data_IF_185529952156
#
_entry.id   IF_185529952156
#
_cell.length_a   1.000
_cell.length_b   1.000
_cell.length_c   1.000
_cell.angle_alpha   90.00
_cell.angle_beta   90.00
_cell.angle_gamma   90.00
#
_symmetry.space_group_name_H-M   'P 1'
#
loop_
_entity.id
_entity.type
_entity.pdbx_description
1 polymer ?
#
# COMPACT_ATOMS: atom_id res chain seq x y z
N UNK A 1 -14.39 7.62 4.26
CA UNK A 1 -13.51 7.95 3.29
C UNK A 1 -11.82 7.82 3.83
N UNK A 2 -10.68 7.92 3.26
CA UNK A 2 -9.95 8.31 3.85
C UNK A 2 -9.53 9.43 3.98
N UNK A 3 -8.66 10.16 4.97
CA UNK A 3 -8.63 11.34 5.03
C UNK A 3 -7.01 11.76 4.07
N UNK A 4 -6.97 13.02 4.24
CA UNK A 4 -6.09 14.00 3.15
C UNK A 4 -4.83 12.76 2.76
N UNK A 5 -4.25 13.05 4.30
CA UNK A 5 -2.94 12.26 4.90
C UNK A 5 -2.45 11.17 4.32
N UNK A 6 -3.48 10.14 4.77
CA UNK A 6 -3.36 8.49 4.25
C UNK A 6 -3.59 8.86 2.61
N UNK A 7 -4.66 9.25 2.11
CA UNK A 7 -4.58 9.78 0.93
C UNK A 7 -3.58 9.61 -0.54
N UNK A 8 -2.88 10.80 -0.05
CA UNK A 8 -1.37 10.97 -0.42
C UNK A 8 -0.16 10.03 -0.48
N UNK A 9 0.18 9.94 1.27
CA UNK A 9 0.76 8.51 1.69
C UNK A 9 0.13 7.34 0.92
N UNK A 10 -0.99 6.75 0.54
CA UNK A 10 -1.19 5.51 0.17
C UNK A 10 -1.25 6.10 -1.52
N UNK A 11 -1.58 6.79 -1.55
CA UNK A 11 -1.62 7.20 -3.53
C UNK A 11 0.01 7.21 -3.86
N UNK A 12 0.86 7.64 -3.10
CA UNK A 12 2.77 7.54 -3.78
C UNK A 12 2.83 5.83 -3.21
N UNK A 13 2.48 5.60 -2.35
CA UNK A 13 3.02 4.23 -2.64
C UNK A 13 2.23 3.43 -3.85
N UNK A 14 1.01 3.34 -3.87
CA UNK A 14 0.75 2.71 -5.20
C UNK A 14 1.15 2.88 -6.57
N UNK A 15 1.35 3.99 -6.59
CA UNK A 15 2.82 4.67 -7.69
C UNK A 15 3.71 3.84 -7.97
N UNK A 16 4.44 3.96 -6.89
CA UNK A 16 5.14 3.03 -6.63
C UNK A 16 5.78 1.69 -7.17
N UNK A 17 4.23 1.57 -6.49
CA UNK A 17 3.64 -0.27 -6.36
C UNK A 17 3.47 -0.69 -8.17
N UNK A 18 3.21 0.38 -8.23
CA UNK A 18 2.39 0.06 -9.99
C UNK A 18 4.10 0.40 -11.23
N UNK A 19 4.35 1.23 -10.41
CA UNK A 19 5.71 1.54 -11.30
C UNK A 19 6.99 0.36 -11.28
N UNK A 20 7.51 0.01 -10.19
CA UNK A 20 7.53 -1.43 -9.97
C UNK A 20 7.53 -2.26 -10.94
N UNK A 21 6.03 -2.83 -10.69
CA UNK A 21 5.74 -3.64 -11.39
C UNK A 21 5.47 -3.61 -12.83
N UNK A 22 5.20 -2.66 -13.69
CA UNK A 22 5.75 -2.56 -15.34
C UNK A 22 6.72 -2.86 -15.20
N UNK A 23 8.08 -2.05 -14.54
CA UNK A 23 9.51 -2.80 -14.84
C UNK A 23 9.81 -3.86 -14.59
N UNK A 24 9.50 -4.48 -13.37
CA UNK A 24 9.85 -5.84 -12.91
C UNK A 24 9.18 -7.16 -12.48
N UNK A 25 7.89 -6.55 -12.52
CA UNK A 25 6.90 -7.26 -12.17
C UNK A 25 5.34 -7.74 -12.91
N UNK A 26 4.96 -7.85 -12.32
CA UNK A 26 3.14 -8.65 -13.30
C UNK A 26 3.06 -7.70 -14.41
N UNK A 27 2.68 -6.67 -14.55
CA UNK A 27 2.87 -5.57 -15.55
C UNK A 27 3.78 -5.43 -17.10
N UNK A 28 5.06 -6.30 -16.43
CA UNK A 28 5.89 -6.43 -17.71
C UNK A 28 5.91 -7.72 -18.19
N UNK A 29 4.63 -8.63 -17.79
CA UNK A 29 4.19 -9.85 -19.14
C UNK A 29 2.77 -9.79 -19.16
N UNK A 30 2.22 -10.68 -20.23
CA UNK A 30 0.99 -10.50 -20.82
C UNK A 30 0.07 -11.07 -20.21
N UNK A 31 0.33 -12.08 -18.84
CA UNK A 31 -0.05 -12.66 -18.40
C UNK A 31 -0.78 -12.78 -16.88
N UNK A 32 -0.07 -11.56 -16.58
CA UNK A 32 0.14 -11.23 -15.22
C UNK A 32 -1.59 -11.37 -14.38
N UNK A 33 -1.64 -10.57 -13.01
CA UNK A 33 -2.36 -10.35 -12.32
C UNK A 33 -2.17 -9.72 -11.01
N UNK A 34 -2.54 -8.02 -11.05
CA UNK A 34 -2.43 -7.53 -9.74
C UNK A 34 -3.92 -7.25 -8.90
N UNK A 35 -3.69 -8.03 -7.95
CA UNK A 35 -4.65 -7.42 -6.81
C UNK A 35 -4.77 -6.66 -5.94
N UNK A 36 -5.47 -5.59 -5.71
CA UNK A 36 -6.00 -4.82 -4.53
C UNK A 36 -7.00 -4.90 -3.74
N UNK A 37 -7.05 -5.32 -2.33
CA UNK A 37 -7.24 -5.73 -1.72
C UNK A 37 -7.42 -4.44 -0.27
N UNK A 38 -8.59 -4.27 0.12
CA UNK A 38 -8.75 -3.87 1.80
C UNK A 38 -9.50 -3.79 2.26
N UNK A 39 -9.37 -3.31 4.05
CA UNK A 39 -10.59 -3.93 4.47
C UNK A 39 -10.43 -3.59 6.29
N UNK A 40 -10.79 -3.22 6.76
CA UNK A 40 -11.24 -2.77 8.45
C UNK A 40 -11.32 -4.31 9.21
N UNK A 41 -10.11 -4.18 9.93
CA UNK A 41 -9.68 -6.08 11.14
C UNK A 41 -10.13 -5.58 12.48
N UNK A 42 -10.39 -6.01 13.12
CA UNK A 42 -10.03 -6.30 14.55
C UNK A 42 -8.33 -6.31 14.06
N UNK A 43 -7.21 -5.54 15.03
CA UNK A 43 -5.95 -5.34 15.58
C UNK A 43 -5.89 -6.06 17.09
N UNK A 44 -4.59 -5.66 17.21
CA UNK A 44 -4.01 -5.85 18.38
C UNK A 44 -4.77 -5.46 19.68
N UNK A 45 -4.99 -6.44 20.68
CA UNK A 45 -5.90 -5.21 21.58
C UNK A 45 -7.38 -4.76 21.27
N UNK A 46 -8.24 -5.51 20.16
CA UNK A 46 -9.73 -5.05 20.15
C UNK A 46 -9.66 -3.92 19.08
N UNK A 47 -8.11 -3.11 19.16
CA UNK A 47 -8.62 -1.78 17.62
C UNK A 47 -9.05 -2.13 16.57
N UNK A 48 -9.37 -0.86 16.30
CA UNK A 48 -9.69 -1.57 14.45
C UNK A 48 -8.43 -0.76 13.64
N UNK A 49 -8.20 -2.06 12.90
CA UNK A 49 -7.46 -1.64 11.88
C UNK A 49 -7.33 -1.46 10.22
N UNK A 50 -7.02 -0.75 9.35
CA UNK A 50 -7.45 -0.56 8.17
C UNK A 50 -6.13 -1.34 7.55
N UNK A 51 -6.21 -2.37 6.47
CA UNK A 51 -5.76 -3.40 6.21
C UNK A 51 -5.44 -3.68 4.40
N UNK A 52 -4.32 -3.13 3.88
CA UNK A 52 -4.66 -2.82 2.39
C UNK A 52 -3.32 -3.77 2.25
N UNK A 53 -3.57 -4.52 1.29
CA UNK A 53 -2.74 -5.51 0.10
C UNK A 53 -2.81 -5.27 -1.11
N UNK A 54 -1.18 -5.38 -1.76
CA UNK A 54 -0.95 -5.11 -2.95
C UNK A 54 -0.24 -6.47 -3.18
N UNK A 55 -0.94 -7.48 -4.30
CA UNK A 55 -0.47 -8.79 -4.80
C UNK A 55 0.26 -8.78 -6.31
N UNK A 56 0.90 -8.92 -6.39
CA UNK A 56 1.69 -9.31 -8.12
C UNK A 56 1.34 -10.85 -8.06
N UNK A 57 0.62 -11.80 -9.20
CA UNK A 57 1.09 -12.74 -9.44
C UNK A 57 1.46 -13.05 -11.18
N UNK A 58 1.69 -14.54 -11.78
CA UNK A 58 1.91 -14.75 -12.72
C UNK A 58 3.00 -13.56 -13.32
N UNK A 59 3.44 -12.50 -13.04
CA UNK A 59 4.97 -11.65 -13.23
C UNK A 59 6.00 -13.07 -13.62
N UNK A 60 7.60 -12.52 -14.23
CA UNK A 60 8.76 -12.54 -14.30
C UNK A 60 9.55 -13.46 -12.89
N UNK A 61 9.98 -14.25 -12.82
CA UNK A 61 10.56 -14.76 -11.86
C UNK A 61 11.03 -13.21 -10.62
N UNK A 62 10.43 -13.07 -9.48
CA UNK A 62 10.74 -11.65 -8.92
C UNK A 62 12.12 -12.49 -7.68
N UNK A 63 12.69 -11.25 -7.86
CA UNK A 63 14.53 -11.26 -7.16
C UNK A 63 14.39 -10.49 -6.23
N UNK A 64 14.61 -10.81 -4.98
CA UNK A 64 14.43 -9.34 -4.07
C UNK A 64 15.57 -8.31 -4.33
N UNK A 65 15.51 -7.16 -4.41
CA UNK A 65 16.39 -6.12 -4.81
C UNK A 65 17.45 -6.28 -3.80
N UNK A 66 18.31 -6.07 -4.19
CA UNK A 66 19.76 -6.18 -3.99
C UNK A 66 20.38 -4.55 -3.26
N UNK A 67 19.78 -3.58 -4.05
CA UNK A 67 19.90 -2.14 -3.33
C UNK A 67 18.53 -1.60 -3.26
N UNK A 68 18.54 -0.83 -2.04
CA UNK A 68 17.27 0.08 -1.56
C UNK A 68 17.17 1.15 -2.35
N UNK A 69 16.58 1.30 -3.48
CA UNK A 69 16.34 2.50 -3.99
C UNK A 69 15.56 3.53 -3.41
N UNK A 70 14.80 4.71 -3.93
CA UNK A 70 14.19 5.35 -3.63
C UNK A 70 12.60 4.94 -3.44
N UNK A 71 12.35 4.05 -4.55
CA UNK A 71 10.90 3.78 -4.37
C UNK A 71 10.58 2.45 -3.10
N UNK A 72 11.94 1.77 -2.64
CA UNK A 72 12.20 0.88 -1.58
C UNK A 72 11.57 2.03 -0.32
N UNK A 73 12.16 3.18 -0.64
CA UNK A 73 12.08 3.97 0.81
C UNK A 73 10.52 4.51 1.32
N UNK A 74 10.36 4.64 -0.32
CA UNK A 74 8.54 5.08 -0.02
C UNK A 74 7.61 4.05 0.30
N UNK A 75 8.29 2.69 -0.10
CA UNK A 75 7.42 1.91 0.20
C UNK A 75 7.12 1.27 1.96
N UNK A 76 8.25 0.84 2.14
CA UNK A 76 8.78 0.68 3.59
C UNK A 76 9.25 1.52 4.72
N UNK A 77 9.63 3.21 4.64
CA UNK A 77 9.55 3.65 5.28
C UNK A 77 8.86 4.74 5.54
N UNK A 78 8.19 5.69 4.51
CA UNK A 78 7.83 6.70 4.57
C UNK A 78 5.96 5.78 4.68
N UNK A 79 5.18 5.56 3.99
CA UNK A 79 4.21 5.10 4.77
C UNK A 79 4.08 4.63 5.85
N UNK A 80 4.78 3.70 6.70
CA UNK A 80 4.65 3.47 7.84
C UNK A 80 4.83 4.60 8.68
N UNK A 81 5.73 4.91 8.67
CA UNK A 81 6.32 5.99 9.63
C UNK A 81 4.85 7.20 9.65
N UNK A 82 5.24 7.27 8.79
CA UNK A 82 3.65 8.83 8.33
C UNK A 82 2.44 8.18 8.70
N UNK A 83 1.95 7.47 8.59
CA UNK A 83 1.15 6.67 8.89
C UNK A 83 0.86 5.79 10.08
N UNK A 84 1.85 5.92 10.82
CA UNK A 84 2.34 5.50 12.35
C UNK A 84 1.91 3.97 12.44
N UNK A 85 1.76 2.89 11.09
CA UNK A 85 1.52 1.64 11.09
C UNK A 85 2.76 1.08 10.27
N UNK A 86 2.70 -0.59 10.58
CA UNK A 86 3.32 -1.27 9.78
C UNK A 86 3.22 -1.83 8.34
N UNK A 87 4.39 -1.89 7.61
CA UNK A 87 4.46 -1.86 6.48
C UNK A 87 5.15 -3.43 6.48
N UNK A 88 4.88 -4.47 5.37
CA UNK A 88 5.39 -5.39 5.10
C UNK A 88 5.71 -5.30 3.68
N UNK A 89 7.05 -5.95 3.29
CA UNK A 89 6.78 -5.99 1.55
C UNK A 89 8.00 -7.01 1.44
N UNK A 90 7.32 -7.98 0.97
CA UNK A 90 7.97 -9.23 0.31
C UNK A 90 7.90 -9.91 -1.02
N UNK A 91 8.96 -10.33 -1.00
CA UNK A 91 9.31 -10.84 -2.45
C UNK A 91 9.52 -12.24 -3.15
N UNK A 92 7.98 -12.60 -3.34
CA UNK A 92 8.49 -14.10 -3.67
C UNK A 92 8.79 -14.64 -5.23
N UNK A 93 9.39 -15.76 -5.44
CA UNK A 93 9.51 -16.13 -6.69
C UNK A 93 8.19 -16.07 -7.74
N UNK A 94 7.10 -16.11 -7.45
CA UNK A 94 5.81 -15.76 -7.85
C UNK A 94 5.27 -14.90 -8.09
N UNK A 95 5.97 -13.82 -7.34
CA UNK A 95 5.40 -12.04 -7.55
C UNK A 95 5.71 -11.72 -5.75
N UNK A 96 5.39 -10.10 -6.30
CA UNK A 96 5.39 -8.97 -4.83
C UNK A 96 4.33 -9.21 -3.99
N UNK A 97 4.05 -9.38 -2.46
CA UNK A 97 2.79 -9.10 -1.57
C UNK A 97 3.45 -7.87 -0.98
N UNK A 98 2.87 -6.72 -0.56
CA UNK A 98 3.47 -5.32 -0.08
C UNK A 98 1.97 -5.67 0.78
N UNK A 99 1.90 -5.33 2.34
CA UNK A 99 0.63 -5.07 3.35
C UNK A 99 1.44 -3.52 3.84
N UNK A 100 -0.20 -2.74 4.15
CA UNK A 100 -0.14 -1.93 5.05
C UNK A 100 -1.18 -2.17 5.87
N UNK A 101 -0.64 -1.88 6.99
CA UNK A 101 -1.90 -2.30 8.28
C UNK A 101 -1.55 -1.17 9.21
N UNK A 102 -2.62 -0.02 9.40
CA UNK A 102 -2.72 1.37 10.57
C UNK A 102 -4.05 1.28 11.24
N UNK A 103 -3.96 2.02 11.98
CA UNK A 103 -4.92 2.47 13.01
C UNK A 103 -6.38 2.56 12.18
N UNK A 104 -6.85 2.11 11.98
CA UNK A 104 -8.61 2.73 11.43
C UNK A 104 -8.51 4.39 11.60
N UNK A 105 -8.78 4.70 12.58
CA UNK A 105 -8.78 5.94 13.14
C UNK A 105 -8.12 7.21 12.70
N UNK A 106 -6.65 6.36 12.37
CA UNK A 106 -5.37 7.67 11.70
C UNK A 106 -5.77 7.84 10.61
N UNK A 107 -5.80 6.90 9.63
CA UNK A 107 -6.54 7.36 8.10
C UNK A 107 -8.20 7.42 7.67
N UNK A 108 -8.91 6.76 8.77
CA UNK A 108 -10.26 7.51 8.00
C UNK A 108 -10.20 8.40 8.31
N UNK A 109 -11.42 9.77 7.06
CA UNK A 109 -11.87 10.74 7.93
C UNK A 109 -12.96 10.67 8.95
N UNK A 110 -12.97 11.83 9.63
CA UNK A 110 -13.96 12.21 10.44
C UNK A 110 -15.29 12.28 9.53
N UNK A 111 -16.45 12.42 10.41
CA UNK A 111 -17.14 12.93 9.95
C UNK A 111 -17.54 14.43 9.55
N UNK A 112 -16.51 15.25 9.98
CA UNK A 112 -16.60 16.61 9.87
C UNK A 112 -15.67 17.26 8.64
N UNK A 113 -14.53 16.08 8.17
CA UNK A 113 -14.03 16.59 7.43
C UNK A 113 -14.34 16.66 5.74
N UNK A 114 -16.07 15.42 5.84
CA UNK A 114 -16.31 15.75 4.65
C UNK A 114 -17.20 17.12 4.31
N UNK A 115 -17.35 18.12 5.02
CA UNK A 115 -17.90 19.37 5.38
C UNK A 115 -17.26 20.53 4.42
N UNK A 116 -16.21 20.30 4.48
CA UNK A 116 -14.74 21.83 4.01
C UNK A 116 -14.43 21.02 2.46
N UNK A 117 -15.30 20.44 1.68
CA UNK A 117 -14.91 20.05 0.09
C UNK A 117 -16.01 20.58 -0.64
N UNK A 118 -16.92 20.93 0.15
CA UNK A 118 -18.22 21.58 -1.00
C UNK A 118 -18.57 22.89 -0.73
N UNK A 119 -17.99 24.12 -0.91
CA UNK A 119 -18.06 25.57 -1.31
C UNK A 119 -17.83 25.47 -2.86
N UNK A 120 -18.65 25.74 -3.83
CA UNK A 120 -18.88 26.00 -5.29
C UNK A 120 -17.89 27.21 -5.70
#
# INVERSE_FOLDING_TARGET
MLNQNATQNIGLALHELATNAVKYGALSVQEDTIEVAWQIRPGALGSACFHLTWRERNGPEVKAPQHSGFGQVVLQRMTGVTLGGLVEHEFYPSGVVWTLEVLAAAVLASKADDSASAAP
#
